data_IF_304468154469
#
_entry.id   IF_304468154469
#
_cell.length_a   1.000
_cell.length_b   1.000
_cell.length_c   1.000
_cell.angle_alpha   90.00
_cell.angle_beta   90.00
_cell.angle_gamma   90.00
#
_symmetry.space_group_name_H-M   'P 1'
#
loop_
_entity.id
_entity.type
_entity.pdbx_description
1 polymer ?
#
# COMPACT_ATOMS: atom_id res chain seq x y z
N UNK A 1 -10.01 36.43 -34.06
CA UNK A 1 -8.64 36.47 -34.17
C UNK A 1 -9.04 35.22 -32.59
N UNK A 2 -8.79 34.49 -33.26
CA UNK A 2 -8.95 33.24 -32.32
C UNK A 2 -7.31 32.77 -31.71
N UNK A 3 -6.91 33.15 -30.54
CA UNK A 3 -5.48 33.34 -29.93
C UNK A 3 -5.01 32.00 -29.69
N UNK A 4 -4.66 31.61 -30.46
CA UNK A 4 -3.61 30.19 -30.46
C UNK A 4 -2.44 30.63 -29.44
N UNK A 5 -2.73 30.60 -28.07
CA UNK A 5 -1.59 30.04 -26.90
C UNK A 5 -1.83 28.78 -26.10
N UNK A 6 -2.44 28.14 -25.80
CA UNK A 6 -2.47 27.03 -25.11
C UNK A 6 -2.14 25.74 -25.99
N UNK A 7 -1.22 25.53 -26.75
CA UNK A 7 -0.42 24.32 -26.85
C UNK A 7 0.71 24.44 -26.49
N UNK A 8 0.59 24.09 -25.17
CA UNK A 8 1.52 23.26 -24.38
C UNK A 8 1.42 21.65 -24.14
N UNK A 9 2.16 21.27 -25.10
CA UNK A 9 1.73 19.82 -25.23
C UNK A 9 1.77 18.62 -23.98
N UNK A 10 2.20 19.42 -22.89
CA UNK A 10 2.81 18.64 -21.56
C UNK A 10 1.72 18.15 -20.61
N UNK A 11 0.59 18.75 -20.22
CA UNK A 11 -0.02 18.67 -19.16
C UNK A 11 -1.95 18.88 -19.83
N UNK A 12 -2.85 18.33 -19.94
CA UNK A 12 -4.04 18.53 -20.08
C UNK A 12 -5.10 18.62 -18.76
N UNK A 13 -5.88 19.36 -18.54
CA UNK A 13 -6.79 19.77 -17.30
C UNK A 13 -7.89 19.91 -17.88
N UNK A 14 -8.47 18.86 -17.64
CA UNK A 14 -10.32 18.70 -17.65
C UNK A 14 -10.72 19.82 -16.71
N UNK A 15 -12.04 20.25 -17.15
CA UNK A 15 -12.85 20.86 -16.37
C UNK A 15 -13.33 20.27 -15.41
N UNK A 16 -13.86 19.07 -14.92
CA UNK A 16 -14.12 18.58 -13.29
C UNK A 16 -12.75 18.60 -12.67
N UNK A 17 -11.78 18.90 -12.63
CA UNK A 17 -10.26 19.23 -12.37
C UNK A 17 -9.89 20.05 -11.61
N UNK A 18 -10.58 21.83 -12.69
CA UNK A 18 -10.49 23.38 -12.40
C UNK A 18 -11.63 23.53 -10.91
N UNK A 19 -11.18 23.39 -9.83
CA UNK A 19 -12.08 23.73 -8.70
C UNK A 19 -12.22 25.20 -8.63
N UNK A 20 -11.62 26.22 -9.30
CA UNK A 20 -11.60 28.07 -9.12
C UNK A 20 -11.11 28.28 -10.64
N UNK A 21 -11.06 29.80 -10.58
CA UNK A 21 -11.18 30.29 -11.89
C UNK A 21 -9.54 31.40 -11.68
N UNK A 22 -8.52 30.39 -11.34
CA UNK A 22 -7.41 31.11 -11.41
C UNK A 22 -6.35 32.20 -12.50
N UNK A 23 -5.75 33.41 -12.29
CA UNK A 23 -5.01 34.05 -13.29
C UNK A 23 -3.72 33.66 -13.39
N UNK A 24 -3.03 32.96 -12.36
CA UNK A 24 -1.72 32.84 -12.19
C UNK A 24 -1.21 31.60 -11.48
N UNK A 25 -0.91 30.49 -12.03
CA UNK A 25 -0.51 29.22 -11.81
C UNK A 25 0.38 28.64 -12.81
N UNK A 26 1.74 28.53 -12.83
CA UNK A 26 2.33 27.66 -13.88
C UNK A 26 3.11 26.38 -13.28
N UNK A 27 2.90 26.31 -11.73
CA UNK A 27 3.50 25.39 -11.12
C UNK A 27 2.71 24.14 -11.01
N UNK A 28 3.47 22.68 -11.15
CA UNK A 28 2.71 21.66 -11.21
C UNK A 28 3.26 20.98 -8.78
N UNK A 29 2.53 21.12 -8.74
CA UNK A 29 2.52 20.16 -7.11
C UNK A 29 2.37 18.86 -7.35
N UNK A 30 2.66 17.81 -6.55
CA UNK A 30 2.91 16.45 -6.23
C UNK A 30 2.38 16.80 -5.00
N UNK A 31 1.24 15.84 -4.37
CA UNK A 31 1.12 15.98 -3.13
C UNK A 31 2.03 14.77 -2.54
N UNK A 32 2.71 14.33 -1.58
CA UNK A 32 3.29 13.54 -1.25
C UNK A 32 3.20 12.08 -0.96
N UNK A 33 1.68 11.36 -1.07
CA UNK A 33 1.26 10.58 -0.85
C UNK A 33 1.01 10.49 -2.38
N UNK A 34 1.19 11.50 -3.19
CA UNK A 34 -0.27 11.43 -4.67
C UNK A 34 0.77 10.99 -5.54
N UNK A 35 1.40 9.92 -6.05
CA UNK A 35 2.39 9.44 -6.52
C UNK A 35 2.32 7.61 -6.35
N UNK A 36 1.81 7.30 -7.63
CA UNK A 36 2.00 5.94 -7.38
C UNK A 36 3.22 4.61 -7.27
N UNK A 37 2.66 3.74 -6.38
CA UNK A 37 3.95 2.97 -6.11
C UNK A 37 3.58 2.01 -5.73
N UNK A 38 4.28 0.51 -5.25
CA UNK A 38 3.58 -0.74 -4.92
C UNK A 38 3.00 -0.93 -3.88
N UNK A 39 1.92 -0.42 -3.72
CA UNK A 39 1.03 -0.71 -2.26
C UNK A 39 0.80 -1.72 -2.18
N UNK A 40 0.37 -2.78 -0.68
CA UNK A 40 -0.29 -3.78 -1.13
C UNK A 40 -1.31 -3.48 -0.32
N UNK A 41 -2.30 -4.78 -0.79
CA UNK A 41 -4.05 -4.71 -0.36
C UNK A 41 -4.15 -5.34 0.86
N UNK A 42 -5.07 -4.82 1.43
CA UNK A 42 -5.34 -5.65 2.96
C UNK A 42 -7.02 -5.94 2.94
N UNK A 43 -7.09 -7.13 3.52
CA UNK A 43 -8.75 -7.52 3.71
C UNK A 43 -9.01 -7.01 4.86
N UNK A 44 -9.71 -5.75 4.80
CA UNK A 44 -10.09 -5.19 6.13
C UNK A 44 -11.83 -5.57 6.84
N UNK A 45 -12.10 -5.09 7.97
CA UNK A 45 -13.19 -5.91 8.29
C UNK A 45 -14.73 -5.32 7.60
N UNK A 46 -14.63 -4.21 7.18
CA UNK A 46 -15.71 -3.55 6.01
C UNK A 46 -15.47 -4.24 4.99
N UNK A 47 -14.47 -4.95 4.17
CA UNK A 47 -14.46 -5.70 3.13
C UNK A 47 -15.30 -7.65 3.49
N UNK A 48 -14.54 -7.74 4.64
CA UNK A 48 -15.00 -8.91 5.18
C UNK A 48 -16.43 -8.69 5.24
N UNK A 49 -17.18 -7.98 6.55
CA UNK A 49 -18.53 -7.72 6.36
C UNK A 49 -19.51 -7.88 5.21
N UNK A 50 -19.01 -7.01 3.97
CA UNK A 50 -19.51 -7.05 2.24
C UNK A 50 -19.39 -8.48 1.71
N UNK A 51 -17.83 -9.05 1.90
CA UNK A 51 -17.96 -10.29 1.01
C UNK A 51 -18.90 -11.35 2.06
N UNK A 52 -19.14 -11.47 3.04
CA UNK A 52 -20.02 -12.20 4.53
C UNK A 52 -21.66 -12.00 3.48
N UNK A 53 -21.96 -11.01 3.45
CA UNK A 53 -23.11 -10.17 3.03
C UNK A 53 -23.39 -10.81 1.56
N UNK A 54 -22.12 -11.15 0.79
CA UNK A 54 -22.71 -11.77 -0.41
C UNK A 54 -22.88 -13.27 -0.52
N UNK A 55 -22.69 -13.92 0.87
CA UNK A 55 -22.87 -15.47 1.14
C UNK A 55 -21.25 -15.78 0.69
N UNK A 56 -20.24 -15.43 0.91
CA UNK A 56 -18.92 -15.95 0.86
C UNK A 56 -18.54 -16.37 2.53
N UNK A 57 -18.46 -18.14 2.47
CA UNK A 57 -18.09 -18.32 3.61
C UNK A 57 -16.76 -18.43 4.14
N UNK A 58 -17.29 -18.29 5.79
CA UNK A 58 -16.63 -17.56 6.50
C UNK A 58 -14.80 -18.66 6.82
N UNK A 59 -15.17 -19.85 6.63
CA UNK A 59 -14.11 -20.51 6.14
C UNK A 59 -12.43 -20.16 5.52
N UNK A 60 -13.22 -19.57 4.39
CA UNK A 60 -12.44 -18.22 3.09
C UNK A 60 -11.62 -17.28 4.37
N UNK A 61 -12.05 -16.78 4.95
CA UNK A 61 -11.27 -15.73 5.79
C UNK A 61 -10.59 -16.47 7.06
N UNK A 62 -11.19 -17.41 7.27
CA UNK A 62 -10.56 -18.71 8.13
C UNK A 62 -8.92 -18.85 7.75
N UNK A 63 -9.09 -19.07 6.73
CA UNK A 63 -7.74 -19.92 5.32
C UNK A 63 -6.45 -18.49 5.43
N UNK A 64 -7.11 -17.20 5.53
CA UNK A 64 -6.18 -16.76 5.34
C UNK A 64 -5.79 -15.93 6.81
N UNK A 65 -5.99 -16.44 7.89
CA UNK A 65 -5.39 -16.03 8.95
C UNK A 65 -4.04 -16.65 9.18
N UNK A 66 -3.52 -17.34 8.10
CA UNK A 66 -2.31 -18.27 8.60
C UNK A 66 -0.99 -17.10 8.48
N UNK A 67 -1.03 -16.27 8.23
CA UNK A 67 -0.29 -14.82 8.24
C UNK A 67 0.19 -14.78 9.31
N UNK A 68 -1.10 -15.03 10.45
CA UNK A 68 -0.70 -14.66 12.43
C UNK A 68 0.46 -15.49 12.25
N UNK A 69 1.12 -16.93 12.29
CA UNK A 69 2.15 -17.89 12.26
C UNK A 69 3.16 -17.06 11.86
N UNK A 70 2.87 -16.34 10.43
CA UNK A 70 4.31 -16.04 10.17
C UNK A 70 4.90 -14.68 10.74
N UNK A 71 3.79 -13.97 11.02
CA UNK A 71 4.06 -12.88 11.74
C UNK A 71 4.95 -13.49 13.03
N UNK A 72 4.40 -14.32 14.00
CA UNK A 72 5.33 -15.10 15.50
C UNK A 72 6.70 -15.39 14.78
N UNK A 73 6.55 -15.73 13.52
CA UNK A 73 8.52 -17.05 13.28
C UNK A 73 9.19 -15.61 12.64
N UNK A 74 8.61 -14.25 12.43
CA UNK A 74 8.88 -13.17 11.36
C UNK A 74 10.42 -12.94 12.37
N UNK A 75 11.10 -12.85 13.21
CA UNK A 75 12.23 -12.48 14.19
C UNK A 75 13.07 -13.89 13.75
N UNK A 76 12.86 -15.16 13.64
CA UNK A 76 13.51 -16.29 13.33
C UNK A 76 13.49 -16.40 11.74
N UNK A 77 12.51 -16.06 11.11
CA UNK A 77 12.99 -16.49 9.23
C UNK A 77 13.23 -15.72 8.42
N UNK A 78 14.22 -15.58 7.95
CA UNK A 78 14.79 -14.29 7.29
C UNK A 78 13.48 -14.18 6.02
N UNK A 79 13.34 -14.81 5.66
CA UNK A 79 12.25 -14.72 4.21
C UNK A 79 10.44 -13.77 5.00
N UNK A 80 10.38 -14.63 5.56
CA UNK A 80 9.38 -13.91 6.62
C UNK A 80 9.49 -12.61 7.14
N UNK A 81 11.05 -12.10 8.02
CA UNK A 81 11.11 -10.70 8.02
C UNK A 81 11.40 -10.25 6.48
N UNK A 82 11.95 -10.36 5.37
CA UNK A 82 11.69 -9.90 3.86
C UNK A 82 10.71 -9.38 3.43
N UNK A 83 9.89 -10.48 3.70
CA UNK A 83 7.74 -10.39 3.81
C UNK A 83 7.52 -9.22 4.02
N UNK A 84 7.45 -9.09 5.41
CA UNK A 84 6.70 -7.96 6.42
C UNK A 84 7.80 -6.81 6.61
N UNK A 85 9.02 -6.84 6.08
CA UNK A 85 9.54 -5.39 6.05
C UNK A 85 9.32 -4.42 4.78
N UNK A 86 8.57 -5.09 3.50
CA UNK A 86 8.10 -5.37 1.76
C UNK A 86 6.82 -4.55 2.55
N UNK A 87 6.07 -5.08 3.33
CA UNK A 87 4.84 -5.22 3.59
C UNK A 87 4.51 -3.43 4.41
N UNK A 88 5.41 -3.49 5.15
CA UNK A 88 5.36 -2.35 6.27
C UNK A 88 6.37 -0.87 4.85
N UNK A 89 7.03 -0.94 4.24
CA UNK A 89 7.17 0.19 3.34
C UNK A 89 9.13 0.08 3.88
N UNK A 90 9.23 -0.92 4.76
CA UNK A 90 10.95 -0.96 5.53
C UNK A 90 11.81 -1.29 4.69
N UNK A 91 12.26 -1.06 3.30
CA UNK A 91 13.14 -1.34 2.33
C UNK A 91 14.08 -0.79 2.94
N UNK A 92 15.00 -0.33 3.88
CA UNK A 92 16.08 -0.37 4.91
C UNK A 92 16.24 -1.16 5.43
N UNK A 93 15.49 -1.98 6.42
CA UNK A 93 15.44 -3.25 6.63
C UNK A 93 15.70 -4.60 5.81
N UNK A 94 15.12 -4.75 4.50
CA UNK A 94 15.54 -5.41 3.66
C UNK A 94 17.09 -5.51 3.40
N UNK A 95 17.50 -4.24 2.60
CA UNK A 95 18.92 -3.86 2.66
C UNK A 95 19.70 -4.84 3.90
N UNK A 96 19.62 -4.16 5.10
CA UNK A 96 20.24 -5.00 6.62
C UNK A 96 20.24 -6.28 6.65
N UNK A 97 18.52 -6.77 6.24
CA UNK A 97 18.60 -8.52 6.54
C UNK A 97 19.54 -9.12 5.07
N UNK A 98 19.36 -8.25 3.59
CA UNK A 98 20.66 -8.86 2.80
C UNK A 98 21.88 -8.81 3.05
N UNK A 99 22.19 -7.82 3.66
CA UNK A 99 23.75 -7.45 4.17
C UNK A 99 24.20 -8.23 5.16
N UNK A 100 23.52 -8.70 6.63
CA UNK A 100 23.87 -8.95 8.02
C UNK A 100 23.47 -9.97 8.28
N UNK A 101 23.33 -11.02 9.49
CA UNK A 101 22.43 -11.56 9.83
C UNK A 101 21.29 -11.38 10.99
N UNK A 102 20.67 -12.09 10.88
CA UNK A 102 19.41 -11.69 11.04
C UNK A 102 19.53 -10.70 12.86
N UNK A 103 20.62 -11.12 13.64
CA UNK A 103 20.64 -11.24 15.01
C UNK A 103 21.24 -9.68 15.35
N UNK A 104 21.81 -8.85 13.98
CA UNK A 104 22.15 -7.63 14.13
C UNK A 104 21.25 -6.27 14.01
N UNK A 105 19.53 -7.07 13.47
CA UNK A 105 18.52 -6.16 13.24
C UNK A 105 17.45 -7.02 14.34
N UNK A 106 17.31 -7.87 15.31
CA UNK A 106 16.67 -8.22 15.65
C UNK A 106 15.38 -7.77 16.94
N UNK A 107 16.20 -6.56 17.15
CA UNK A 107 15.28 -4.91 17.37
C UNK A 107 14.39 -4.71 16.82
N UNK A 108 14.78 -4.23 15.70
CA UNK A 108 13.96 -3.54 14.69
C UNK A 108 12.98 -4.49 14.18
N UNK A 109 13.32 -5.51 14.34
CA UNK A 109 12.55 -6.85 13.51
C UNK A 109 11.54 -7.28 14.71
N UNK A 110 11.93 -6.86 16.09
CA UNK A 110 10.72 -7.35 17.33
C UNK A 110 9.73 -5.93 17.34
N UNK A 111 10.24 -4.36 17.14
CA UNK A 111 9.32 -3.36 16.45
C UNK A 111 8.51 -3.85 15.82
N UNK A 112 8.81 -4.49 14.53
CA UNK A 112 8.01 -4.46 13.63
C UNK A 112 7.04 -5.20 13.76
N UNK A 113 7.34 -6.29 14.33
CA UNK A 113 6.68 -7.27 14.72
C UNK A 113 5.99 -6.96 15.56
N UNK A 114 5.94 -6.29 16.86
CA UNK A 114 4.68 -5.64 17.88
C UNK A 114 3.77 -4.49 16.97
N UNK A 115 4.17 -4.00 15.51
CA UNK A 115 3.08 -2.91 14.80
C UNK A 115 2.65 -4.16 13.83
N UNK A 116 3.06 -5.17 13.25
CA UNK A 116 1.62 -6.38 12.77
C UNK A 116 1.09 -6.82 13.27
N UNK A 117 1.39 -7.05 15.01
CA UNK A 117 0.55 -7.87 15.77
C UNK A 117 -0.56 -6.31 16.12
N UNK A 118 -0.13 -5.33 16.21
CA UNK A 118 -1.34 -4.34 16.57
C UNK A 118 -1.82 -4.56 14.76
N UNK A 119 -1.63 -4.63 13.95
CA UNK A 119 -2.81 -4.54 12.52
C UNK A 119 -3.35 -5.47 12.53
N UNK A 120 -3.08 -6.82 13.43
CA UNK A 120 -4.00 -8.31 13.33
C UNK A 120 -5.63 -8.25 13.86
N UNK A 121 -5.15 -7.30 15.57
CA UNK A 121 -5.95 -6.74 16.14
C UNK A 121 -7.03 -5.54 15.22
N UNK A 122 -7.03 -4.87 14.31
CA UNK A 122 -7.82 -4.49 13.57
C UNK A 122 -7.97 -5.19 12.77
N UNK A 123 -7.81 -6.37 12.30
CA UNK A 123 -8.97 -7.28 11.46
C UNK A 123 -8.28 -6.87 9.95
N UNK A 124 -6.92 -6.19 9.49
CA UNK A 124 -5.92 -6.21 8.55
C UNK A 124 -5.12 -7.40 8.15
N UNK A 125 -6.33 -8.23 7.18
CA UNK A 125 -5.57 -9.45 6.78
C UNK A 125 -4.55 -8.97 5.14
N UNK A 126 -3.18 -8.99 5.16
CA UNK A 126 -2.63 -8.82 4.25
C UNK A 126 -2.59 -10.30 3.08
N UNK A 127 -3.28 -9.31 1.99
CA UNK A 127 -3.49 -10.39 1.03
C UNK A 127 -2.52 -9.85 -0.47
N UNK A 128 -1.66 -11.02 -0.16
CA UNK A 128 -0.49 -11.03 -1.33
C UNK A 128 -0.96 -10.89 -2.94
N UNK A 129 -1.71 -10.93 -3.52
CA UNK A 129 -2.40 -11.00 -4.91
C UNK A 129 -3.20 -9.67 -5.06
N UNK A 130 -3.81 -8.69 -3.87
CA UNK A 130 -3.72 -7.73 -3.47
C UNK A 130 -3.34 -6.15 -3.69
N UNK A 131 -3.59 -5.17 -4.52
CA UNK A 131 -2.98 -4.42 -4.34
C UNK A 131 -4.03 -2.60 -4.23
N UNK A 132 -3.61 -1.99 -3.75
CA UNK A 132 -4.01 -0.10 -3.77
C UNK A 132 -3.80 0.27 -4.84
N UNK A 133 -4.37 0.66 -5.91
CA UNK A 133 -4.21 1.22 -7.15
C UNK A 133 -5.01 2.47 -7.24
N UNK A 134 -4.33 3.44 -7.75
CA UNK A 134 -5.37 4.73 -8.16
C UNK A 134 -5.79 3.89 -9.35
N UNK A 135 -7.36 4.84 -9.21
CA UNK A 135 -8.27 4.88 -10.68
C UNK A 135 -7.80 5.73 -11.30
N UNK A 136 -7.60 5.16 -12.49
CA UNK A 136 -7.10 5.80 -14.09
C UNK A 136 -8.01 5.29 -14.90
N UNK A 137 -8.51 6.92 -14.97
CA UNK A 137 -9.73 6.41 -16.74
C UNK A 137 -8.66 5.51 -17.81
N UNK A 138 -9.08 5.02 -19.14
CA UNK A 138 -8.34 4.69 -20.10
C UNK A 138 -9.20 5.80 -20.89
N UNK A 139 -8.40 6.62 -21.52
CA UNK A 139 -7.98 7.62 -22.27
C UNK A 139 -8.30 7.52 -23.97
N UNK A 140 -8.11 6.12 -24.25
CA UNK A 140 -8.29 5.61 -25.88
C UNK A 140 -9.87 5.67 -26.22
#
# INVERSE_FOLDING_TARGET
>A
MINNDDQDDNIQVRPSMKKFTSTISTCLYVCDDGYSGPKLGFLIKQFIMLLSGLNIPDEIFLKKQEHFHEIISMCDNMNVAMKYSLYFDRIDLIYHLLSNNIQFIQSELQILQKKALESVEKLKIPITKSRLAFGVCDPC
#
